data_IF_951473992493
#
_entry.id   IF_951473992493
#
_cell.length_a   1.000
_cell.length_b   1.000
_cell.length_c   1.000
_cell.angle_alpha   90.00
_cell.angle_beta   90.00
_cell.angle_gamma   90.00
#
_symmetry.space_group_name_H-M   'P 1'
#
loop_
_entity.id
_entity.type
_entity.pdbx_description
1 polymer ?
#
# COMPACT_ATOMS: atom_id res chain seq x y z
N UNK A 1 9.86 10.21 -58.17
CA UNK A 1 10.38 9.72 -56.54
C UNK A 1 10.51 8.71 -55.50
N UNK A 2 11.54 7.81 -55.70
CA UNK A 2 12.49 8.18 -53.75
C UNK A 2 11.73 7.26 -52.50
N UNK A 3 11.90 6.70 -51.95
CA UNK A 3 13.28 6.30 -51.91
C UNK A 3 12.66 5.01 -50.42
N UNK A 4 13.05 3.85 -50.15
CA UNK A 4 13.59 3.09 -49.55
C UNK A 4 13.54 1.63 -49.73
N UNK A 5 14.25 0.89 -49.77
CA UNK A 5 15.84 0.60 -48.60
C UNK A 5 14.96 -0.61 -48.24
N UNK A 6 15.18 -2.00 -48.48
CA UNK A 6 16.12 -3.13 -47.46
C UNK A 6 15.97 -2.99 -46.28
N UNK A 7 15.59 -4.26 -45.49
CA UNK A 7 17.10 -4.75 -45.72
C UNK A 7 16.33 -6.65 -44.57
N UNK A 8 16.57 -7.78 -45.29
CA UNK A 8 16.65 -8.79 -44.77
C UNK A 8 15.57 -9.64 -43.47
N UNK A 9 15.60 -10.66 -44.48
CA UNK A 9 14.76 -11.76 -44.18
C UNK A 9 16.22 -12.37 -43.62
N UNK A 10 16.22 -13.20 -42.12
CA UNK A 10 16.90 -14.55 -41.73
C UNK A 10 16.21 -15.22 -40.66
N UNK A 11 15.43 -16.00 -41.77
CA UNK A 11 14.55 -17.24 -40.61
C UNK A 11 15.83 -18.28 -40.82
N UNK A 12 16.47 -18.82 -39.59
CA UNK A 12 16.90 -19.70 -39.34
C UNK A 12 16.47 -20.38 -38.29
N UNK A 13 16.20 -22.00 -38.77
CA UNK A 13 16.54 -23.15 -37.72
C UNK A 13 15.54 -23.25 -36.45
N UNK A 14 14.55 -23.70 -36.44
CA UNK A 14 13.79 -24.88 -35.71
C UNK A 14 15.18 -25.65 -34.83
N UNK A 15 14.59 -25.98 -33.92
CA UNK A 15 14.97 -27.00 -32.85
C UNK A 15 13.58 -27.14 -31.75
N UNK A 16 12.91 -27.74 -32.04
CA UNK A 16 12.14 -28.72 -31.23
C UNK A 16 12.67 -29.33 -30.04
N UNK A 17 12.24 -28.85 -28.71
CA UNK A 17 12.83 -29.41 -27.85
C UNK A 17 11.67 -29.33 -26.73
N UNK A 18 10.79 -31.06 -26.66
CA UNK A 18 9.99 -31.24 -26.06
C UNK A 18 9.85 -30.47 -24.69
N UNK A 19 8.47 -30.66 -24.12
CA UNK A 19 7.78 -30.48 -22.89
C UNK A 19 8.22 -31.67 -22.58
N UNK A 20 9.64 -32.16 -21.33
CA UNK A 20 9.05 -33.03 -20.69
C UNK A 20 8.37 -32.81 -19.73
N UNK A 21 7.80 -33.32 -18.72
CA UNK A 21 6.31 -33.35 -18.10
C UNK A 21 6.91 -34.06 -16.57
N UNK A 22 8.19 -34.30 -16.18
CA UNK A 22 8.56 -34.75 -14.86
C UNK A 22 9.72 -33.76 -14.59
N UNK A 23 9.42 -33.82 -13.51
CA UNK A 23 10.63 -32.54 -12.58
C UNK A 23 11.10 -31.36 -12.24
N UNK A 24 9.99 -30.52 -12.12
CA UNK A 24 10.83 -29.62 -10.54
C UNK A 24 9.39 -28.97 -9.60
N UNK A 25 8.41 -30.10 -9.47
CA UNK A 25 8.17 -29.20 -8.23
C UNK A 25 9.10 -29.30 -6.98
N UNK A 26 9.43 -28.16 -7.06
CA UNK A 26 10.45 -27.33 -5.98
C UNK A 26 9.69 -26.53 -5.21
N UNK A 27 9.17 -27.08 -4.28
CA UNK A 27 8.53 -26.76 -3.20
C UNK A 27 8.17 -25.02 -2.95
N UNK A 28 7.03 -24.42 -3.22
CA UNK A 28 7.26 -23.21 -2.67
C UNK A 28 7.19 -23.39 -0.86
N UNK A 29 8.05 -22.66 -0.23
CA UNK A 29 7.64 -22.18 0.93
C UNK A 29 6.81 -21.17 0.76
N UNK A 30 5.64 -21.47 0.71
CA UNK A 30 4.57 -19.98 0.53
C UNK A 30 3.36 -20.07 1.19
N UNK A 31 4.05 -20.88 2.56
CA UNK A 31 3.18 -21.29 3.69
C UNK A 31 3.56 -20.67 4.99
N UNK A 32 4.74 -20.26 5.16
CA UNK A 32 5.41 -19.33 6.54
C UNK A 32 5.16 -17.85 6.42
N UNK A 33 4.79 -16.96 5.21
CA UNK A 33 4.51 -15.91 5.64
C UNK A 33 3.28 -15.26 5.43
N UNK A 34 2.28 -16.38 5.50
CA UNK A 34 0.69 -15.47 5.27
C UNK A 34 -0.05 -15.70 6.72
N UNK A 35 1.01 -16.81 7.68
CA UNK A 35 0.05 -16.49 9.04
C UNK A 35 0.18 -15.24 10.21
N UNK A 36 0.77 -14.13 9.62
CA UNK A 36 0.63 -13.20 10.55
C UNK A 36 -0.20 -12.03 9.88
N UNK A 37 -1.57 -12.62 9.77
CA UNK A 37 -2.75 -11.84 8.78
C UNK A 37 -3.52 -11.43 10.30
N UNK A 38 -2.79 -11.31 11.66
CA UNK A 38 -3.19 -10.61 12.50
C UNK A 38 -3.71 -8.67 12.46
N UNK A 39 -4.77 -8.51 11.79
CA UNK A 39 -4.86 -6.79 11.96
C UNK A 39 -4.16 -5.98 12.99
N UNK A 40 -3.15 -4.90 12.94
CA UNK A 40 -2.95 -4.18 13.77
C UNK A 40 -4.00 -3.37 14.04
N UNK A 41 -3.97 -3.06 15.27
CA UNK A 41 -4.75 -2.37 15.73
C UNK A 41 -4.50 -0.78 15.46
N UNK A 42 -5.02 -0.14 14.78
CA UNK A 42 -4.62 1.70 14.68
C UNK A 42 -4.35 2.12 16.00
N UNK A 43 -4.23 2.06 16.81
CA UNK A 43 -4.33 2.61 18.44
C UNK A 43 -2.74 2.12 18.46
N UNK A 44 -2.07 0.66 18.00
CA UNK A 44 -1.12 0.26 18.38
C UNK A 44 0.19 1.00 17.51
N UNK A 45 -0.24 1.86 16.33
CA UNK A 45 0.58 2.28 15.28
C UNK A 45 1.34 3.57 16.06
N UNK A 46 2.37 4.03 15.25
CA UNK A 46 2.89 5.34 15.93
C UNK A 46 2.19 6.32 14.88
N UNK A 47 1.28 6.79 15.32
CA UNK A 47 0.36 7.82 14.32
C UNK A 47 0.51 9.31 15.27
N UNK A 48 0.31 10.59 14.62
CA UNK A 48 0.26 11.61 15.49
C UNK A 48 -1.14 11.53 16.02
N UNK A 49 -1.75 12.40 17.18
CA UNK A 49 -2.45 12.26 17.68
C UNK A 49 -3.04 13.73 17.82
N UNK A 50 -2.09 14.75 18.01
CA UNK A 50 -2.01 16.08 17.92
C UNK A 50 -3.04 16.86 16.72
N UNK A 51 -4.04 17.48 16.44
CA UNK A 51 -4.36 17.89 15.42
C UNK A 51 -3.49 18.80 14.49
N UNK A 52 -2.99 19.59 15.10
CA UNK A 52 -1.82 20.37 14.20
C UNK A 52 -0.70 19.20 13.56
N UNK A 53 -0.37 18.02 14.28
CA UNK A 53 0.47 17.08 13.88
C UNK A 53 -0.30 16.30 13.01
N UNK A 54 -1.57 15.76 13.15
CA UNK A 54 -2.20 15.30 11.76
C UNK A 54 -2.38 15.42 10.59
N UNK A 55 -2.61 17.29 10.96
CA UNK A 55 -2.69 18.19 9.69
C UNK A 55 -1.07 18.17 9.02
N UNK A 56 -0.45 18.76 9.59
CA UNK A 56 1.32 18.42 9.12
C UNK A 56 1.54 17.15 8.32
N UNK A 57 1.25 16.46 9.22
CA UNK A 57 1.55 14.94 9.04
C UNK A 57 0.51 14.50 7.01
N UNK A 58 -0.55 14.84 7.17
CA UNK A 58 -1.77 14.38 6.19
C UNK A 58 -0.90 15.04 4.86
N UNK A 59 -0.76 16.37 4.94
CA UNK A 59 0.26 17.07 4.09
C UNK A 59 1.09 16.92 3.37
N UNK A 60 2.06 16.81 4.02
CA UNK A 60 3.74 16.26 3.74
C UNK A 60 3.75 14.74 3.26
N UNK A 61 3.08 13.99 3.57
CA UNK A 61 3.06 12.28 3.60
C UNK A 61 2.01 11.71 2.33
N UNK A 62 0.75 12.20 2.65
CA UNK A 62 0.07 11.36 1.66
C UNK A 62 -0.43 12.47 0.30
N UNK A 63 0.09 12.22 -0.81
CA UNK A 63 0.12 12.67 -1.82
C UNK A 63 -1.62 13.19 -2.46
N UNK A 64 -1.09 14.14 -2.93
CA UNK A 64 -2.66 14.94 -3.15
C UNK A 64 -3.48 15.19 -2.20
N UNK A 65 -2.96 15.59 -1.03
CA UNK A 65 -3.72 16.08 0.21
C UNK A 65 -3.27 17.24 0.16
N UNK A 66 -3.83 18.42 -0.14
CA UNK A 66 -3.58 19.67 0.70
C UNK A 66 -4.09 20.39 1.79
N UNK A 67 -2.91 21.31 2.55
CA UNK A 67 -3.63 22.00 3.77
C UNK A 67 -5.07 22.09 3.78
N UNK A 68 -5.93 22.70 3.22
CA UNK A 68 -7.15 22.38 3.18
C UNK A 68 -8.42 21.63 3.74
N UNK A 69 -7.91 20.43 2.62
CA UNK A 69 -8.42 18.96 2.97
C UNK A 69 -7.85 18.35 4.22
N UNK A 70 -6.61 18.84 4.88
CA UNK A 70 -6.21 18.40 6.26
C UNK A 70 -6.58 19.31 7.39
N UNK A 71 -6.81 20.04 6.92
CA UNK A 71 -7.57 21.16 8.04
C UNK A 71 -8.84 20.50 7.85
N UNK A 72 -9.61 20.39 7.20
CA UNK A 72 -11.10 20.11 7.22
C UNK A 72 -11.17 18.58 8.13
N UNK A 73 -10.51 17.68 7.52
CA UNK A 73 -10.30 16.48 8.09
C UNK A 73 -10.36 16.27 9.83
N UNK A 74 -8.91 17.00 9.61
CA UNK A 74 -8.44 17.05 11.48
C UNK A 74 -10.04 18.01 12.19
N UNK A 75 -10.42 19.42 11.76
CA UNK A 75 -11.48 19.85 12.30
C UNK A 75 -12.63 19.07 12.86
N UNK A 76 -13.07 18.00 11.70
CA UNK A 76 -14.04 17.34 11.77
C UNK A 76 -13.92 16.30 12.69
N UNK A 77 -12.43 15.56 12.53
CA UNK A 77 -12.27 14.28 13.41
C UNK A 77 -11.41 14.38 14.62
N UNK A 78 -10.22 14.90 14.24
CA UNK A 78 -8.90 15.33 14.82
C UNK A 78 -8.40 13.96 15.35
N UNK A 79 -8.51 13.69 16.58
CA UNK A 79 -7.31 12.40 16.85
C UNK A 79 -8.08 11.09 16.20
N UNK A 80 -8.99 11.28 16.21
CA UNK A 80 -10.27 9.72 15.41
C UNK A 80 -10.05 9.70 14.22
N UNK A 81 -9.58 10.86 13.14
CA UNK A 81 -9.49 11.04 11.81
C UNK A 81 -8.46 9.39 11.46
N UNK A 82 -7.97 8.80 12.07
CA UNK A 82 -7.32 7.40 11.43
C UNK A 82 -7.95 6.22 11.95
N UNK A 83 -8.39 6.65 12.76
CA UNK A 83 -9.84 5.38 13.55
C UNK A 83 -10.74 5.64 12.25
N UNK A 84 -11.28 6.53 12.28
CA UNK A 84 -12.59 6.61 10.87
C UNK A 84 -12.15 5.90 9.40
N UNK A 85 -10.86 6.74 9.42
CA UNK A 85 -10.56 6.61 7.89
C UNK A 85 -10.46 4.70 8.19
N UNK A 86 -10.31 3.98 8.58
CA UNK A 86 -9.97 2.10 8.77
C UNK A 86 -11.71 1.76 8.75
N UNK A 87 -12.06 2.47 10.33
CA UNK A 87 -13.18 1.85 10.15
C UNK A 87 -14.76 2.20 9.78
N UNK A 88 -14.58 3.12 8.91
CA UNK A 88 -15.26 4.18 8.47
C UNK A 88 -14.96 4.99 7.02
N UNK A 89 -14.66 4.28 6.17
CA UNK A 89 -14.33 5.02 4.98
C UNK A 89 -15.12 6.09 4.41
N UNK A 90 -16.55 5.49 4.14
CA UNK A 90 -17.25 5.99 3.59
C UNK A 90 -17.90 7.75 4.35
N UNK A 91 -17.57 7.57 5.85
CA UNK A 91 -17.88 8.70 6.27
C UNK A 91 -16.82 9.77 5.96
N UNK A 92 -15.49 9.63 5.40
CA UNK A 92 -14.93 10.38 4.93
C UNK A 92 -15.19 11.30 3.71
N UNK A 93 -15.86 10.45 2.69
CA UNK A 93 -16.58 11.00 1.31
C UNK A 93 -17.48 12.17 1.71
N UNK A 94 -18.09 11.54 3.22
CA UNK A 94 -19.11 13.07 3.44
C UNK A 94 -18.83 14.15 3.78
N UNK A 95 -17.47 14.53 4.43
CA UNK A 95 -16.58 15.43 4.67
C UNK A 95 -16.34 15.95 3.48
N UNK A 96 -15.36 15.67 2.52
CA UNK A 96 -14.73 16.27 1.58
C UNK A 96 -14.96 15.65 0.39
N UNK A 97 -14.49 16.57 -0.85
CA UNK A 97 -15.16 15.63 -2.10
C UNK A 97 -14.76 14.54 -2.43
N UNK A 98 -15.45 13.75 -3.18
CA UNK A 98 -15.28 12.74 -3.32
C UNK A 98 -13.74 12.15 -3.97
N UNK A 99 -13.27 12.45 -4.68
CA UNK A 99 -12.43 12.77 -5.42
C UNK A 99 -11.34 12.65 -4.39
N UNK A 100 -11.06 13.67 -3.64
CA UNK A 100 -10.52 14.10 -2.40
C UNK A 100 -10.36 12.68 -1.45
N UNK A 101 -11.68 12.33 -1.07
CA UNK A 101 -11.62 11.11 -0.34
C UNK A 101 -11.16 9.64 -0.95
N UNK A 102 -11.15 9.72 -1.72
CA UNK A 102 -10.65 8.61 -2.31
C UNK A 102 -8.90 8.92 -2.30
N UNK A 103 -8.60 9.72 -2.56
CA UNK A 103 -6.83 10.13 -2.37
C UNK A 103 -6.24 9.92 -1.38
N UNK A 104 -7.18 10.47 0.04
CA UNK A 104 -6.68 10.37 1.43
C UNK A 104 -6.59 8.87 1.70
N UNK A 105 -8.09 8.12 1.20
CA UNK A 105 -7.71 6.81 1.58
C UNK A 105 -7.30 5.67 1.05
N UNK A 106 -6.61 5.98 -0.60
CA UNK A 106 -5.81 5.14 -1.03
C UNK A 106 -4.53 5.69 -0.13
N UNK A 107 -3.74 6.58 0.12
CA UNK A 107 -2.61 7.13 0.68
C UNK A 107 -3.05 6.24 2.39
N UNK A 108 -4.16 6.14 3.06
CA UNK A 108 -3.93 5.63 4.36
C UNK A 108 -3.92 4.66 4.26
N UNK A 109 -4.41 3.58 3.41
CA UNK A 109 -4.33 1.94 2.94
C UNK A 109 -2.63 1.63 3.19
N UNK A 110 -1.71 2.57 1.75
CA UNK A 110 -0.66 2.22 2.10
C UNK A 110 -0.02 2.43 3.01
N UNK A 111 -0.23 3.31 3.93
CA UNK A 111 0.55 3.95 5.36
C UNK A 111 -0.30 2.95 6.46
N UNK A 112 -0.69 2.68 6.28
CA UNK A 112 -1.53 1.43 7.50
C UNK A 112 -0.67 0.21 6.77
N UNK A 113 -0.25 -0.19 5.97
CA UNK A 113 0.31 -1.44 5.73
C UNK A 113 1.83 -1.40 6.24
N UNK A 114 2.32 -0.44 5.53
CA UNK A 114 3.48 -0.56 5.96
C UNK A 114 3.76 -0.33 7.48
N UNK A 115 3.23 0.49 8.14
CA UNK A 115 3.06 0.41 9.93
C UNK A 115 2.71 -0.84 10.35
N UNK A 116 1.70 -1.53 9.68
CA UNK A 116 1.35 -3.10 10.01
C UNK A 116 2.38 -3.95 10.05
N UNK A 117 3.29 -4.16 9.09
CA UNK A 117 4.39 -5.02 8.49
C UNK A 117 5.33 -4.54 9.85
N UNK A 118 5.89 -2.67 10.10
CA UNK A 118 6.98 -3.05 10.89
C UNK A 118 6.64 -3.48 12.39
N UNK A 119 5.39 -3.10 12.72
CA UNK A 119 4.52 -3.37 13.74
C UNK A 119 5.06 -4.99 14.46
N UNK A 120 4.51 -5.73 12.80
CA UNK A 120 4.37 -7.32 13.17
C UNK A 120 5.88 -7.59 13.51
N UNK A 121 7.09 -7.20 12.46
CA UNK A 121 8.21 -7.48 12.34
C UNK A 121 8.72 -7.00 14.03
N UNK A 122 8.39 -6.01 14.59
CA UNK A 122 9.15 -5.61 15.91
C UNK A 122 8.39 -6.40 16.88
N UNK A 123 7.07 -6.61 16.87
CA UNK A 123 6.72 -7.93 17.81
C UNK A 123 7.39 -9.63 17.86
N UNK A 124 7.72 -9.65 16.30
CA UNK A 124 8.33 -11.05 16.46
C UNK A 124 9.89 -10.82 16.80
N UNK A 125 10.29 -9.83 16.89
CA UNK A 125 11.84 -9.53 17.62
C UNK A 125 11.94 -9.56 18.50
N UNK A 126 11.03 -9.52 19.60
CA UNK A 126 11.06 -9.21 21.00
C UNK A 126 10.75 -10.38 21.61
N UNK A 127 9.46 -10.92 21.02
CA UNK A 127 9.19 -12.28 21.57
C UNK A 127 10.61 -13.55 21.28
N UNK A 128 11.26 -13.22 20.39
CA UNK A 128 12.89 -14.16 20.39
C UNK A 128 13.64 -13.90 21.22
N UNK A 129 13.49 -13.03 22.05
CA UNK A 129 14.41 -12.64 23.14
C UNK A 129 13.84 -13.11 24.49
N UNK A 130 12.63 -13.48 24.57
CA UNK A 130 11.98 -14.42 26.08
C UNK A 130 11.80 -15.51 26.13
#
# INVERSE_FOLDING_TARGET
>A
ELLASQESLKVERSVSRGYNTEEVLREVPAESDMADTEDVKVSDLALPSDPGAIARYLTHRYKGVGEKTADTLVKELGSELFRTMHENPDYIAGIIPKNRAEQVLEAWRADYERRARGHRGWSRAKNRES
#
